data_IF_834601143832
#
_entry.id   IF_834601143832
#
_cell.length_a   1.000
_cell.length_b   1.000
_cell.length_c   1.000
_cell.angle_alpha   90.00
_cell.angle_beta   90.00
_cell.angle_gamma   90.00
#
_symmetry.space_group_name_H-M   'P 1'
#
loop_
_entity.id
_entity.type
_entity.pdbx_description
1 polymer ?
#
# COMPACT_ATOMS: atom_id res chain seq x y z
N UNK A 1 62.85 -37.15 -27.04
CA UNK A 1 62.43 -35.86 -26.04
C UNK A 1 61.52 -34.83 -27.10
N UNK A 2 62.19 -34.45 -27.65
CA UNK A 2 61.86 -33.47 -28.51
C UNK A 2 60.37 -33.75 -29.36
N UNK A 3 60.31 -34.77 -29.51
CA UNK A 3 58.81 -35.65 -30.33
C UNK A 3 57.86 -35.82 -29.52
N UNK A 4 58.65 -36.08 -28.10
CA UNK A 4 56.92 -35.84 -27.09
C UNK A 4 56.57 -34.13 -26.82
N UNK A 5 57.83 -33.14 -27.17
CA UNK A 5 57.43 -32.37 -27.09
C UNK A 5 56.34 -31.99 -27.52
N UNK A 6 56.05 -32.27 -29.34
CA UNK A 6 55.92 -31.91 -30.05
C UNK A 6 54.30 -32.14 -30.08
N UNK A 7 54.28 -33.42 -29.67
CA UNK A 7 53.18 -34.36 -29.40
C UNK A 7 52.27 -33.46 -28.20
N UNK A 8 52.94 -33.05 -27.48
CA UNK A 8 52.07 -32.63 -26.69
C UNK A 8 51.60 -31.13 -26.67
N UNK A 9 52.75 -30.00 -27.27
CA UNK A 9 52.26 -28.74 -28.26
C UNK A 9 50.88 -28.90 -28.65
N UNK A 10 51.19 -29.92 -29.67
CA UNK A 10 49.81 -30.54 -30.91
C UNK A 10 48.50 -30.63 -30.00
N UNK A 11 48.91 -31.34 -29.00
CA UNK A 11 47.90 -31.83 -28.10
C UNK A 11 47.22 -30.42 -27.35
N UNK A 12 47.84 -29.32 -27.28
CA UNK A 12 47.88 -27.88 -26.54
C UNK A 12 47.10 -26.95 -27.98
N UNK A 13 47.30 -27.26 -28.57
CA UNK A 13 46.97 -26.36 -29.78
C UNK A 13 45.43 -27.31 -30.62
N UNK A 14 45.55 -28.15 -29.80
CA UNK A 14 43.88 -29.07 -30.11
C UNK A 14 43.22 -28.74 -29.26
N UNK A 15 43.23 -28.58 -27.58
CA UNK A 15 42.61 -28.62 -27.03
C UNK A 15 42.12 -26.85 -26.93
N UNK A 16 43.25 -25.84 -27.48
CA UNK A 16 43.07 -24.11 -27.54
C UNK A 16 41.84 -24.01 -28.60
N UNK A 17 42.17 -25.06 -29.87
CA UNK A 17 40.79 -25.04 -30.87
C UNK A 17 39.73 -25.14 -30.79
N UNK A 18 39.56 -26.63 -30.18
CA UNK A 18 38.59 -26.81 -29.27
C UNK A 18 37.77 -26.14 -28.57
N UNK A 19 38.66 -25.44 -27.37
CA UNK A 19 37.93 -24.50 -25.91
C UNK A 19 37.54 -23.07 -27.06
N UNK A 20 38.32 -22.50 -28.03
CA UNK A 20 37.77 -21.85 -28.61
C UNK A 20 36.60 -21.72 -29.69
N UNK A 21 36.45 -23.00 -30.53
CA UNK A 21 35.21 -23.51 -31.05
C UNK A 21 34.09 -23.12 -30.47
N UNK A 22 34.34 -23.89 -28.90
CA UNK A 22 32.94 -23.66 -27.60
C UNK A 22 32.93 -22.62 -27.48
N UNK A 23 33.71 -21.62 -27.17
CA UNK A 23 33.34 -20.47 -27.12
C UNK A 23 32.63 -19.97 -28.17
N UNK A 24 32.93 -20.05 -29.41
CA UNK A 24 32.64 -19.21 -30.29
C UNK A 24 30.51 -20.18 -30.55
N UNK A 25 30.46 -21.42 -30.50
CA UNK A 25 29.31 -21.91 -30.66
C UNK A 25 28.67 -21.55 -29.30
N UNK A 26 29.58 -21.27 -28.22
CA UNK A 26 28.46 -20.84 -26.94
C UNK A 26 27.87 -19.64 -27.43
N UNK A 27 28.91 -18.59 -28.00
CA UNK A 27 28.47 -17.29 -28.22
C UNK A 27 27.29 -17.27 -29.45
N UNK A 28 27.46 -17.76 -30.04
CA UNK A 28 26.52 -17.91 -31.78
C UNK A 28 25.25 -18.55 -31.04
N UNK A 29 24.99 -19.61 -30.30
CA UNK A 29 23.75 -20.01 -29.60
C UNK A 29 23.08 -18.40 -28.42
N UNK A 30 23.91 -18.37 -27.55
CA UNK A 30 23.70 -17.34 -26.87
C UNK A 30 22.81 -15.88 -27.51
N UNK A 31 23.74 -15.40 -29.00
CA UNK A 31 23.14 -14.31 -29.55
C UNK A 31 22.12 -14.65 -29.98
N UNK A 32 21.73 -15.74 -30.76
CA UNK A 32 20.33 -16.24 -31.26
C UNK A 32 19.16 -16.51 -30.72
N UNK A 33 19.46 -16.50 -29.54
CA UNK A 33 18.30 -16.76 -28.11
C UNK A 33 17.95 -15.73 -27.72
N UNK A 34 18.23 -14.46 -28.03
CA UNK A 34 18.98 -13.20 -27.32
C UNK A 34 17.50 -11.93 -27.92
N UNK A 35 16.95 -12.47 -28.88
CA UNK A 35 16.11 -11.53 -29.95
C UNK A 35 14.97 -11.16 -28.96
N UNK A 36 14.12 -11.39 -27.90
CA UNK A 36 13.01 -11.58 -27.42
C UNK A 36 12.29 -10.83 -25.97
N UNK A 37 13.70 -11.73 -24.99
CA UNK A 37 13.95 -11.43 -23.81
C UNK A 37 15.18 -11.73 -23.11
N UNK A 38 16.16 -11.06 -22.91
CA UNK A 38 17.38 -10.82 -22.42
C UNK A 38 17.31 -10.33 -20.85
N UNK A 39 16.36 -10.78 -19.78
CA UNK A 39 16.96 -10.03 -18.33
C UNK A 39 18.06 -10.13 -17.98
N UNK A 40 19.16 -9.25 -17.96
CA UNK A 40 20.37 -9.38 -17.32
C UNK A 40 20.45 -9.56 -15.66
N UNK A 41 20.98 -10.57 -15.91
CA UNK A 41 21.00 -10.94 -14.56
C UNK A 41 21.88 -9.98 -13.38
N UNK A 42 22.77 -9.68 -13.79
CA UNK A 42 23.63 -7.83 -13.60
C UNK A 42 22.49 -7.15 -12.88
N UNK A 43 21.73 -6.61 -13.70
CA UNK A 43 20.95 -5.39 -13.51
C UNK A 43 20.05 -6.33 -12.43
N UNK A 44 19.38 -7.47 -13.04
CA UNK A 44 18.16 -7.89 -11.48
C UNK A 44 18.59 -8.89 -10.35
N UNK A 45 20.16 -8.67 -10.28
CA UNK A 45 20.88 -8.31 -8.87
C UNK A 45 20.93 -7.04 -8.04
N UNK A 46 21.34 -5.64 -9.17
CA UNK A 46 20.98 -4.75 -8.58
C UNK A 46 19.65 -4.08 -8.60
N UNK A 47 18.97 -4.51 -9.19
CA UNK A 47 17.44 -3.88 -9.04
C UNK A 47 17.22 -4.93 -7.46
N UNK A 48 17.17 -6.08 -7.20
CA UNK A 48 17.28 -6.93 -5.76
C UNK A 48 18.15 -6.12 -5.16
N UNK A 49 19.07 -5.43 -4.78
CA UNK A 49 19.94 -5.00 -4.16
C UNK A 49 19.01 -3.73 -3.53
N UNK A 50 18.67 -2.73 -4.51
CA UNK A 50 18.16 -1.19 -4.49
C UNK A 50 16.48 -1.94 -3.78
N UNK A 51 15.92 -2.95 -4.02
CA UNK A 51 14.28 -3.26 -3.45
C UNK A 51 14.75 -3.36 -1.49
N UNK A 52 15.86 -4.16 -1.69
CA UNK A 52 16.29 -4.74 -0.42
C UNK A 52 16.43 -3.47 0.46
N UNK A 53 17.12 -2.26 0.21
CA UNK A 53 17.84 -1.02 0.88
C UNK A 53 16.32 -0.21 0.93
N UNK A 54 15.51 0.18 -0.07
CA UNK A 54 14.47 0.11 0.08
C UNK A 54 13.53 -0.14 1.09
N UNK A 55 13.26 -1.39 0.98
CA UNK A 55 12.55 -2.16 2.61
C UNK A 55 13.09 -2.05 3.22
N UNK A 56 14.42 -1.72 3.49
CA UNK A 56 15.27 -1.78 5.06
C UNK A 56 15.15 -0.25 5.81
N UNK A 57 14.74 0.64 4.28
CA UNK A 57 14.33 1.56 5.08
C UNK A 57 12.63 1.98 5.37
N UNK A 58 12.01 1.28 4.70
CA UNK A 58 10.55 1.81 5.13
C UNK A 58 10.76 0.48 6.31
N UNK A 59 11.03 -0.41 7.32
CA UNK A 59 10.47 -1.21 8.16
C UNK A 59 11.34 -0.26 9.00
N UNK A 60 12.35 0.61 9.11
CA UNK A 60 12.93 1.29 9.94
C UNK A 60 11.52 2.99 10.34
N UNK A 61 11.32 3.53 8.80
CA UNK A 61 10.20 4.45 9.46
C UNK A 61 8.78 3.39 9.92
N UNK A 62 8.09 2.78 9.57
CA UNK A 62 7.57 1.86 9.93
C UNK A 62 7.41 1.57 11.24
N UNK A 63 8.82 0.95 12.00
CA UNK A 63 9.05 1.27 13.26
C UNK A 63 8.93 2.36 13.74
N UNK A 64 9.29 3.32 13.03
CA UNK A 64 9.32 5.13 14.26
C UNK A 64 7.82 5.53 14.06
N UNK A 65 7.14 4.90 13.05
CA UNK A 65 5.82 5.26 13.32
C UNK A 65 5.03 4.82 14.12
N UNK A 66 5.03 3.34 14.29
CA UNK A 66 4.48 2.74 15.24
C UNK A 66 5.26 3.06 16.98
N UNK A 67 6.30 3.46 17.17
CA UNK A 67 6.99 3.77 18.38
C UNK A 67 6.01 5.11 18.64
N UNK A 68 5.77 6.12 18.13
CA UNK A 68 4.81 7.45 17.89
C UNK A 68 3.77 7.37 17.97
N UNK A 69 2.91 5.93 17.37
CA UNK A 69 1.74 5.53 17.42
C UNK A 69 1.34 4.84 19.19
N UNK A 70 2.76 4.31 19.62
CA UNK A 70 2.67 3.77 21.55
C UNK A 70 2.29 4.82 21.79
N UNK A 71 3.62 5.93 21.79
CA UNK A 71 3.94 6.68 22.85
C UNK A 71 2.63 7.87 22.59
N UNK A 72 1.92 8.08 22.05
CA UNK A 72 0.39 8.24 21.82
C UNK A 72 -0.75 7.80 22.47
N UNK A 73 -0.95 6.60 22.22
CA UNK A 73 -1.74 5.74 22.94
C UNK A 73 -1.54 5.75 24.41
N UNK A 74 -0.22 5.61 24.53
CA UNK A 74 0.00 5.80 26.50
C UNK A 74 -0.23 7.07 26.50
N UNK A 75 -0.13 8.29 25.91
CA UNK A 75 -0.52 9.60 26.24
C UNK A 75 -2.09 9.91 26.85
N UNK A 76 -2.92 9.64 25.91
CA UNK A 76 -4.16 9.31 25.32
C UNK A 76 -4.50 8.58 26.90
N UNK A 77 -4.29 7.24 27.25
CA UNK A 77 -4.95 6.33 28.37
C UNK A 77 -4.28 7.03 29.76
N UNK A 78 -3.59 8.13 29.48
CA UNK A 78 -2.78 9.00 31.13
C UNK A 78 -3.83 9.69 30.83
N UNK A 79 -4.07 10.56 30.04
CA UNK A 79 -5.04 11.31 30.10
C UNK A 79 -6.33 11.57 30.22
N UNK A 80 -7.23 10.53 30.10
CA UNK A 80 -8.47 9.37 29.93
C UNK A 80 -7.98 8.72 31.38
N UNK A 81 -7.30 8.43 32.25
CA UNK A 81 -7.25 7.86 33.30
C UNK A 81 -7.23 8.77 34.33
N UNK A 82 -6.54 9.96 34.11
CA UNK A 82 -6.18 11.69 34.99
C UNK A 82 -7.97 12.31 35.21
N UNK A 83 -8.82 11.95 34.22
CA UNK A 83 -9.87 12.80 33.75
C UNK A 83 -10.91 11.77 34.16
N UNK A 84 -10.75 10.53 34.67
CA UNK A 84 -11.34 9.86 34.81
C UNK A 84 -11.63 9.81 36.66
N UNK A 85 -10.35 9.84 36.99
CA UNK A 85 -9.84 9.78 38.81
C UNK A 85 -10.73 11.38 38.85
N UNK A 86 -10.53 12.32 38.09
CA UNK A 86 -10.89 13.52 38.42
C UNK A 86 -12.73 13.68 38.82
N UNK A 87 -13.53 13.26 37.51
CA UNK A 87 -14.57 12.62 37.49
C UNK A 87 -15.02 12.37 38.97
N UNK A 88 -14.45 10.94 38.74
CA UNK A 88 -14.32 10.24 40.53
C UNK A 88 -14.72 11.13 41.62
N UNK A 89 -13.71 12.05 41.53
CA UNK A 89 -13.68 12.82 42.77
C UNK A 89 -14.87 13.94 43.31
N UNK A 90 -15.22 14.77 42.34
CA UNK A 90 -16.29 15.47 42.00
C UNK A 90 -17.46 14.52 42.32
N UNK A 91 -17.89 13.44 41.81
CA UNK A 91 -19.07 12.62 41.52
C UNK A 91 -19.17 11.99 43.16
N UNK A 92 -17.96 11.51 43.55
CA UNK A 92 -17.75 11.41 45.20
C UNK A 92 -18.46 12.33 46.81
N UNK A 93 -17.76 13.92 45.84
CA UNK A 93 -18.42 15.09 46.47
C UNK A 93 -19.74 15.54 46.29
N UNK A 94 -20.20 15.08 45.28
CA UNK A 94 -21.86 15.65 45.33
C UNK A 94 -22.82 14.34 45.12
N UNK A 95 -22.00 13.28 45.52
CA UNK A 95 -23.36 12.49 45.96
C UNK A 95 -23.82 11.72 45.22
N UNK A 96 -23.60 11.78 43.57
CA UNK A 96 -24.02 11.19 42.62
C UNK A 96 -23.75 10.25 41.93
N UNK A 97 -23.92 8.73 42.34
CA UNK A 97 -23.29 7.84 41.79
C UNK A 97 -24.19 7.49 40.64
N UNK A 98 -23.40 8.03 38.99
CA UNK A 98 -23.58 7.38 38.26
C UNK A 98 -23.82 5.40 37.90
N UNK A 99 -24.17 5.05 37.95
CA UNK A 99 -23.79 3.23 37.77
C UNK A 99 -23.81 2.23 36.70
N UNK A 100 -24.04 3.62 35.52
CA UNK A 100 -24.17 2.94 34.18
C UNK A 100 -22.45 3.07 33.74
N UNK A 101 -21.38 2.17 33.53
CA UNK A 101 -20.53 2.39 32.33
C UNK A 101 -20.67 2.47 31.38
N UNK A 102 -20.16 3.57 30.54
CA UNK A 102 -20.32 4.39 29.30
C UNK A 102 -19.92 2.86 28.15
N UNK A 103 -21.11 2.75 27.50
CA UNK A 103 -20.39 1.76 26.49
C UNK A 103 -19.15 2.26 25.85
N UNK A 104 -18.97 3.42 26.06
CA UNK A 104 -17.85 4.02 24.96
C UNK A 104 -16.32 3.81 25.91
N UNK A 105 -16.10 3.66 27.22
CA UNK A 105 -15.05 2.83 27.79
C UNK A 105 -14.78 1.12 27.24
N UNK A 106 -15.82 0.62 27.25
CA UNK A 106 -15.39 -0.93 26.65
C UNK A 106 -14.77 -0.48 25.45
N UNK A 107 -14.85 0.44 24.33
CA UNK A 107 -14.68 0.75 23.19
C UNK A 107 -13.07 1.10 23.05
N UNK A 108 -13.18 1.76 24.76
CA UNK A 108 -11.78 2.27 24.72
C UNK A 108 -10.74 1.41 25.30
N UNK A 109 -11.29 0.36 26.21
CA UNK A 109 -10.30 -0.55 26.49
C UNK A 109 -9.87 -2.01 25.80
N UNK A 110 -11.06 -1.93 24.81
CA UNK A 110 -10.50 -2.52 23.29
C UNK A 110 -9.43 -2.25 22.95
N UNK A 111 -9.56 -0.46 22.56
CA UNK A 111 -8.55 -0.19 21.56
C UNK A 111 -7.54 -0.03 22.19
N UNK A 112 -7.04 0.16 23.65
CA UNK A 112 -6.13 0.94 24.69
C UNK A 112 -5.54 -0.67 25.63
N UNK A 113 -6.54 -1.59 25.48
CA UNK A 113 -5.74 -3.01 25.67
C UNK A 113 -5.46 -3.28 27.38
N UNK A 114 -6.33 -1.85 28.02
CA UNK A 114 -5.93 -1.88 29.49
C UNK A 114 -7.48 -1.50 30.31
N UNK A 115 -7.67 -2.01 31.30
CA UNK A 115 -8.48 -2.08 32.19
C UNK A 115 -8.40 -0.57 33.01
N UNK A 116 -9.40 0.07 32.72
CA UNK A 116 -9.30 1.15 33.73
C UNK A 116 -9.84 0.91 34.61
N UNK A 117 -9.44 1.01 36.04
CA UNK A 117 -9.70 0.46 37.42
C UNK A 117 -11.12 1.79 37.88
N UNK A 118 -12.28 1.26 37.78
CA UNK A 118 -13.00 2.03 38.59
C UNK A 118 -13.23 1.47 39.90
N UNK A 119 -13.50 2.57 40.74
CA UNK A 119 -13.32 1.79 42.77
C UNK A 119 -14.38 1.51 43.05
N UNK A 120 -14.62 0.21 42.59
CA UNK A 120 -15.68 -0.57 43.88
C UNK A 120 -15.43 -2.40 43.82
N UNK A 121 -14.37 -2.41 44.84
CA UNK A 121 -14.57 -3.91 45.11
C UNK A 121 -13.59 -4.05 46.56
N UNK A 122 -14.92 -3.32 47.77
CA UNK A 122 -14.34 -4.14 48.97
C UNK A 122 -15.83 -4.16 50.16
N UNK A 123 -16.39 -5.42 50.45
CA UNK A 123 -16.14 -6.55 50.60
C UNK A 123 -17.61 -6.92 50.85
N UNK A 124 -17.98 -8.62 51.39
CA UNK A 124 -16.97 -9.76 51.41
C UNK A 124 -18.27 -11.11 51.81
N UNK A 125 -18.10 -11.46 52.83
CA UNK A 125 -17.01 -12.35 52.93
C UNK A 125 -17.00 -14.10 52.24
N UNK A 126 -16.60 -14.91 52.13
CA UNK A 126 -16.05 -16.07 52.94
C UNK A 126 -15.01 -17.08 52.27
N UNK A 127 -13.78 -17.71 52.90
CA UNK A 127 -13.62 -18.66 52.34
C UNK A 127 -12.39 -19.31 51.68
N UNK A 128 -11.55 -19.20 52.02
CA UNK A 128 -9.74 -20.28 51.98
C UNK A 128 -9.72 -20.69 50.42
N UNK A 129 -8.18 -19.99 51.44
CA UNK A 129 -6.96 -21.03 50.87
C UNK A 129 -6.53 -21.68 49.33
N UNK A 130 -5.26 -21.06 49.06
CA UNK A 130 -3.96 -21.87 48.42
C UNK A 130 -3.98 -21.75 47.03
N UNK A 131 -2.79 -21.84 46.41
CA UNK A 131 -1.50 -21.64 46.17
C UNK A 131 -0.96 -21.73 44.92
N UNK A 132 0.43 -21.72 44.62
CA UNK A 132 1.37 -22.13 43.27
C UNK A 132 0.93 -21.72 42.13
N UNK A 133 1.70 -20.71 41.36
CA UNK A 133 1.78 -20.36 39.85
C UNK A 133 2.18 -21.88 39.40
N UNK A 134 1.85 -21.37 38.16
CA UNK A 134 2.51 -21.57 36.60
C UNK A 134 2.47 -21.09 35.49
N UNK A 135 3.69 -21.37 35.01
CA UNK A 135 4.10 -20.46 34.13
C UNK A 135 3.18 -21.41 32.55
N UNK A 136 2.53 -21.39 31.25
CA UNK A 136 2.21 -21.41 30.37
C UNK A 136 2.13 -20.73 29.06
N UNK A 137 3.30 -20.72 28.82
CA UNK A 137 2.92 -19.98 27.07
C UNK A 137 2.08 -21.24 26.56
N UNK A 138 0.90 -21.22 26.08
CA UNK A 138 0.39 -21.16 24.07
C UNK A 138 -0.40 -20.19 23.65
N UNK A 139 -0.76 -19.12 22.91
CA UNK A 139 -1.33 -19.49 21.48
C UNK A 139 -0.96 -18.76 20.34
N UNK A 140 -0.75 -19.37 19.45
CA UNK A 140 -1.36 -19.86 17.80
C UNK A 140 -1.60 -18.28 17.59
N UNK A 141 -1.11 -17.90 16.93
CA UNK A 141 -0.97 -17.12 15.35
C UNK A 141 -2.30 -17.39 14.87
N UNK A 142 -3.14 -16.82 14.55
CA UNK A 142 -4.67 -17.08 14.17
C UNK A 142 -4.87 -15.79 13.34
N UNK A 143 -4.48 -15.37 11.74
CA UNK A 143 -4.67 -14.80 10.64
C UNK A 143 -6.28 -15.12 9.68
N UNK A 144 -7.27 -14.39 10.57
CA UNK A 144 -8.45 -14.28 9.81
C UNK A 144 -8.36 -12.86 9.20
N UNK A 145 -8.26 -12.23 8.07
CA UNK A 145 -9.35 -11.61 7.23
C UNK A 145 -10.65 -11.46 7.08
N UNK A 146 -11.23 -10.91 7.00
CA UNK A 146 -12.68 -10.71 7.19
C UNK A 146 -12.67 -9.35 7.03
N UNK A 147 -12.84 -8.76 5.35
CA UNK A 147 -13.78 -7.41 5.11
C UNK A 147 -15.23 -7.44 5.33
N UNK A 148 -15.36 -6.50 6.28
CA UNK A 148 -17.03 -6.14 6.02
C UNK A 148 -17.00 -4.64 6.28
N UNK A 149 -17.35 -3.80 5.20
CA UNK A 149 -18.14 -2.71 5.19
C UNK A 149 -19.30 -2.66 5.85
N UNK A 150 -19.44 -1.33 6.73
CA UNK A 150 -19.76 -0.09 6.97
C UNK A 150 -20.40 0.73 8.37
N UNK A 151 -19.76 2.08 7.77
CA UNK A 151 -20.38 3.29 8.77
C UNK A 151 -20.83 3.15 9.70
N UNK A 152 -20.14 4.02 11.30
CA UNK A 152 -20.27 5.40 10.86
C UNK A 152 -19.46 5.35 12.49
N UNK A 153 -18.67 6.90 12.21
CA UNK A 153 -18.89 7.93 13.27
C UNK A 153 -18.66 7.75 14.96
N UNK A 154 -17.19 8.64 15.69
CA UNK A 154 -16.81 10.25 15.21
C UNK A 154 -15.39 10.06 15.99
N UNK A 155 -14.74 11.40 15.47
CA UNK A 155 -13.95 12.09 16.02
C UNK A 155 -12.44 12.03 16.59
N UNK A 156 -11.66 12.28 15.46
CA UNK A 156 -10.51 12.66 16.39
C UNK A 156 -9.41 13.03 15.19
N UNK A 157 -9.58 14.13 14.50
CA UNK A 157 -8.32 14.92 13.94
C UNK A 157 -7.33 14.44 13.44
N UNK A 158 -7.74 13.42 11.87
CA UNK A 158 -6.59 12.84 11.29
C UNK A 158 -6.81 14.33 10.35
N UNK A 159 -5.34 14.62 9.86
CA UNK A 159 -4.83 15.59 8.53
C UNK A 159 -6.11 15.02 7.54
N UNK A 160 -7.00 15.22 6.97
CA UNK A 160 -7.74 15.03 6.07
C UNK A 160 -7.02 15.69 4.81
N UNK A 161 -6.01 15.16 4.32
CA UNK A 161 -5.38 15.40 3.14
C UNK A 161 -6.41 15.19 1.89
N UNK A 162 -7.42 15.52 1.48
CA UNK A 162 -8.47 15.09 0.25
C UNK A 162 -7.77 14.44 -0.68
N UNK A 163 -8.06 13.33 -1.30
CA UNK A 163 -7.24 12.61 -2.07
C UNK A 163 -6.48 12.92 -3.37
N UNK A 164 -7.24 14.26 -3.69
CA UNK A 164 -6.18 15.19 -4.69
C UNK A 164 -4.73 15.94 -4.08
N UNK A 165 -4.76 15.83 -2.76
CA UNK A 165 -3.50 16.39 -1.97
C UNK A 165 -2.48 15.29 -2.38
N UNK A 166 -2.63 14.02 -2.11
CA UNK A 166 -2.25 12.78 -2.32
C UNK A 166 -1.76 11.98 -3.39
N UNK A 167 -2.39 12.38 -4.36
CA UNK A 167 -2.21 12.61 -5.93
C UNK A 167 -1.19 13.52 -6.74
N UNK A 168 -0.78 14.92 -6.14
CA UNK A 168 0.13 15.94 -5.97
C UNK A 168 1.44 15.64 -5.53
N UNK A 169 1.52 14.49 -4.47
CA UNK A 169 2.72 14.57 -3.95
C UNK A 169 3.16 12.86 -4.33
N UNK A 170 2.65 11.87 -4.62
CA UNK A 170 3.09 10.57 -4.88
C UNK A 170 3.04 10.31 -6.35
N UNK A 171 4.11 9.05 -7.24
CA UNK A 171 4.10 8.94 -8.08
C UNK A 171 3.03 7.52 -8.16
N UNK A 172 2.53 7.24 -6.98
CA UNK A 172 1.79 5.99 -7.13
C UNK A 172 -0.08 6.34 -8.14
N UNK A 173 -0.22 5.25 -8.64
CA UNK A 173 -1.36 5.33 -8.84
C UNK A 173 -2.89 5.61 -7.87
N UNK A 174 -3.35 6.59 -7.61
CA UNK A 174 -4.67 6.60 -6.79
C UNK A 174 -5.79 6.30 -7.33
N UNK A 175 -6.74 5.77 -7.59
CA UNK A 175 -7.84 4.64 -7.71
C UNK A 175 -9.09 6.22 -7.58
N UNK A 176 -9.78 6.91 -8.40
CA UNK A 176 -10.98 7.86 -8.08
C UNK A 176 -12.23 6.60 -7.21
N UNK A 177 -12.25 7.42 -5.93
CA UNK A 177 -13.25 6.78 -5.05
C UNK A 177 -14.62 7.42 -5.43
N UNK A 178 -15.20 6.58 -4.95
CA UNK A 178 -16.83 7.01 -5.42
C UNK A 178 -17.38 8.49 -4.89
N UNK A 179 -16.76 8.74 -3.64
CA UNK A 179 -17.23 10.25 -3.22
C UNK A 179 -16.90 10.93 -4.28
N UNK A 180 -15.74 11.14 -4.54
CA UNK A 180 -14.81 12.09 -6.10
C UNK A 180 -15.73 12.05 -7.24
N UNK A 181 -16.24 10.49 -7.65
CA UNK A 181 -16.78 10.90 -8.82
C UNK A 181 -18.42 11.22 -8.79
N UNK A 182 -18.64 11.06 -7.25
CA UNK A 182 -20.35 12.07 -6.99
C UNK A 182 -20.14 13.72 -6.71
N UNK A 183 -18.86 13.94 -7.03
CA UNK A 183 -18.67 15.78 -7.00
C UNK A 183 -18.84 15.79 -8.57
N UNK A 184 -18.92 15.20 -9.40
CA UNK A 184 -19.35 15.69 -10.86
C UNK A 184 -20.65 15.27 -11.23
N UNK A 185 -21.10 16.49 -11.55
CA UNK A 185 -22.30 16.57 -12.16
C UNK A 185 -22.73 14.89 -13.14
N UNK A 186 -24.21 14.38 -12.46
CA UNK A 186 -24.91 13.64 -13.60
C UNK A 186 -24.81 13.75 -14.74
N UNK A 187 -24.90 15.57 -15.06
CA UNK A 187 -25.03 15.88 -16.60
C UNK A 187 -23.53 15.21 -17.44
N UNK A 188 -22.54 15.03 -16.98
CA UNK A 188 -21.51 14.83 -17.10
C UNK A 188 -21.21 13.17 -17.49
N UNK A 189 -21.70 12.84 -15.83
CA UNK A 189 -21.10 11.26 -15.89
C UNK A 189 -22.24 10.91 -17.51
N UNK A 190 -23.18 11.37 -17.56
CA UNK A 190 -24.66 10.77 -18.21
C UNK A 190 -24.51 9.01 -18.07
N UNK A 191 -24.51 8.10 -18.80
CA UNK A 191 -24.44 6.51 -17.89
C UNK A 191 -23.17 5.98 -17.48
N UNK A 192 -22.56 6.58 -17.54
CA UNK A 192 -20.71 6.03 -17.40
C UNK A 192 -21.04 5.70 -15.64
N UNK A 193 -19.83 4.30 -15.38
CA UNK A 193 -20.08 3.88 -14.37
C UNK A 193 -18.53 4.10 -13.31
N UNK A 194 -18.29 4.29 -12.53
CA UNK A 194 -17.05 4.74 -11.52
C UNK A 194 -16.17 3.72 -12.16
N UNK A 195 -16.55 1.98 -12.23
CA UNK A 195 -14.90 1.45 -12.73
C UNK A 195 -14.66 1.43 -14.13
N UNK A 196 -15.51 2.38 -15.13
CA UNK A 196 -15.52 2.43 -16.50
C UNK A 196 -14.49 3.63 -16.44
N UNK A 197 -14.48 4.23 -15.88
CA UNK A 197 -13.81 5.62 -15.64
C UNK A 197 -11.98 5.38 -14.85
N UNK A 198 -12.10 4.23 -13.77
CA UNK A 198 -11.25 4.03 -13.51
C UNK A 198 -10.21 2.96 -14.52
N UNK A 199 -10.65 2.42 -14.86
CA UNK A 199 -10.18 1.41 -15.63
C UNK A 199 -9.38 2.14 -17.16
N UNK A 200 -10.21 3.27 -17.64
CA UNK A 200 -9.68 4.25 -18.52
C UNK A 200 -8.32 4.97 -18.14
N UNK A 201 -8.82 5.56 -16.69
CA UNK A 201 -7.27 6.06 -15.85
C UNK A 201 -6.17 5.66 -15.78
N UNK A 202 -6.58 4.07 -15.00
CA UNK A 202 -5.28 3.29 -15.16
C UNK A 202 -4.28 2.91 -16.37
N UNK A 203 -5.28 3.37 -17.94
CA UNK A 203 -4.30 2.99 -18.84
C UNK A 203 -3.79 4.10 -19.07
N UNK A 204 -4.15 4.92 -18.80
CA UNK A 204 -3.78 6.63 -19.23
C UNK A 204 -2.59 6.41 -18.47
N UNK A 205 -2.39 6.64 -16.71
CA UNK A 205 -1.33 6.84 -15.95
C UNK A 205 -0.16 6.13 -16.01
N UNK A 206 -0.84 4.55 -16.55
CA UNK A 206 0.68 3.44 -17.13
C UNK A 206 1.44 3.90 -17.93
N UNK A 207 0.22 4.05 -19.27
CA UNK A 207 1.13 5.08 -20.05
C UNK A 207 1.91 6.34 -20.29
N UNK A 208 1.21 7.35 -19.38
CA UNK A 208 2.65 8.83 -19.34
C UNK A 208 3.07 8.46 -18.20
N UNK A 209 3.09 7.92 -17.16
CA UNK A 209 3.72 7.57 -15.86
C UNK A 209 5.40 6.16 -16.12
N UNK A 210 4.63 4.90 -16.58
CA UNK A 210 5.79 3.94 -16.92
C UNK A 210 6.20 4.01 -18.15
N UNK A 211 5.54 4.16 -19.18
CA UNK A 211 6.44 4.50 -20.86
C UNK A 211 6.55 6.10 -21.02
N UNK A 212 6.63 6.85 -20.01
CA UNK A 212 7.19 7.68 -20.06
C UNK A 212 7.21 9.05 -21.04
N UNK A 213 6.12 9.04 -21.85
CA UNK A 213 5.41 9.45 -22.82
C UNK A 213 4.68 10.80 -22.52
N UNK A 214 5.19 11.65 -23.16
CA UNK A 214 4.89 13.39 -22.57
C UNK A 214 3.77 13.58 -23.39
N UNK A 215 3.74 12.89 -24.52
CA UNK A 215 3.56 13.77 -25.78
C UNK A 215 1.40 12.92 -25.62
N UNK A 216 1.07 14.03 -25.88
CA UNK A 216 -0.47 13.98 -26.32
C UNK A 216 -1.06 12.82 -26.80
N UNK A 217 -1.82 12.27 -26.19
CA UNK A 217 -2.71 11.23 -26.66
C UNK A 217 -4.04 10.90 -27.32
N UNK A 218 -4.00 11.46 -28.43
CA UNK A 218 -5.07 11.15 -29.39
C UNK A 218 -6.48 10.00 -29.21
N UNK A 219 -7.44 10.24 -29.19
CA UNK A 219 -8.31 9.29 -29.24
C UNK A 219 -8.43 7.90 -30.33
N UNK A 220 -7.73 8.39 -31.34
CA UNK A 220 -7.73 7.30 -32.34
C UNK A 220 -6.37 6.25 -31.32
N UNK A 221 -5.25 6.74 -30.82
CA UNK A 221 -4.49 6.08 -30.12
C UNK A 221 -4.82 5.53 -28.80
N UNK A 222 -5.59 5.88 -27.62
CA UNK A 222 -6.92 5.33 -27.33
C UNK A 222 -6.81 3.85 -27.13
N UNK A 223 -7.77 4.32 -28.74
CA UNK A 223 -8.24 2.66 -29.61
C UNK A 223 -7.33 2.22 -29.62
N UNK A 224 -6.01 1.91 -30.33
CA UNK A 224 -5.42 1.39 -30.08
C UNK A 224 -4.87 0.46 -28.81
N UNK A 225 -4.77 1.24 -27.89
CA UNK A 225 -4.93 0.89 -26.31
C UNK A 225 -6.08 0.20 -25.98
N UNK A 226 -6.88 -0.38 -26.60
CA UNK A 226 -8.20 -0.82 -26.28
C UNK A 226 -8.74 -0.17 -25.33
N UNK A 227 -9.33 1.45 -25.51
CA UNK A 227 -9.53 1.77 -24.52
C UNK A 227 -10.90 1.96 -25.17
N UNK A 228 -12.04 1.95 -24.79
CA UNK A 228 -13.61 2.28 -25.11
C UNK A 228 -13.81 3.48 -24.81
N UNK A 229 -13.33 4.55 -25.26
CA UNK A 229 -13.69 5.88 -25.11
C UNK A 229 -14.39 6.77 -26.40
N UNK A 230 -15.08 6.09 -27.29
CA UNK A 230 -15.80 6.45 -28.44
C UNK A 230 -17.23 6.45 -27.89
N UNK A 231 -18.24 7.17 -29.02
CA UNK A 231 -19.16 7.63 -28.78
C UNK A 231 -19.62 8.40 -27.09
N UNK A 232 -20.45 8.98 -27.25
CA UNK A 232 -21.31 9.40 -26.24
C UNK A 232 -20.68 9.29 -24.33
N UNK A 233 -21.06 8.24 -24.35
CA UNK A 233 -20.59 7.10 -23.07
C UNK A 233 -18.94 6.92 -22.53
N UNK A 234 -18.19 6.85 -24.14
CA UNK A 234 -16.62 7.03 -23.83
C UNK A 234 -16.63 8.78 -23.96
N UNK A 235 -16.75 9.28 -24.21
CA UNK A 235 -16.74 10.92 -24.30
C UNK A 235 -16.83 11.47 -22.77
N UNK A 236 -17.92 10.77 -22.54
CA UNK A 236 -18.58 11.34 -20.62
C UNK A 236 -17.11 10.65 -20.00
N UNK A 237 -16.62 9.96 -20.45
CA UNK A 237 -15.73 9.15 -19.30
C UNK A 237 -14.35 10.30 -19.27
N UNK A 238 -13.94 10.48 -20.21
CA UNK A 238 -12.76 11.51 -20.01
C UNK A 238 -13.23 12.79 -19.60
N UNK A 239 -14.50 13.05 -20.03
CA UNK A 239 -15.27 14.59 -19.21
C UNK A 239 -15.27 14.96 -17.77
N UNK A 240 -15.28 13.27 -17.35
CA UNK A 240 -15.81 13.21 -16.04
C UNK A 240 -14.19 12.91 -15.20
N UNK A 241 -13.26 12.43 -15.26
CA UNK A 241 -11.91 12.87 -15.52
C UNK A 241 -11.16 14.05 -15.45
N UNK A 242 -11.49 15.15 -16.86
CA UNK A 242 -11.55 16.52 -16.96
C UNK A 242 -12.00 17.40 -15.98
N UNK A 243 -13.30 17.29 -15.54
CA UNK A 243 -13.97 17.61 -14.28
C UNK A 243 -13.06 17.12 -13.01
N UNK A 244 -13.01 16.27 -12.86
CA UNK A 244 -12.08 15.93 -11.61
C UNK A 244 -10.14 16.56 -11.71
N UNK A 245 -10.33 17.38 -12.69
CA UNK A 245 -9.13 18.14 -12.90
C UNK A 245 -7.72 16.83 -13.09
N UNK A 246 -7.76 15.46 -13.57
CA UNK A 246 -7.02 14.45 -13.53
C UNK A 246 -6.02 14.52 -14.68
N UNK A 247 -6.84 15.39 -15.85
CA UNK A 247 -6.80 15.28 -17.02
C UNK A 247 -7.16 16.76 -18.37
N UNK A 248 -6.17 16.65 -19.02
CA UNK A 248 -6.67 18.05 -19.85
C UNK A 248 -7.07 17.41 -20.97
N UNK A 249 -8.23 17.95 -21.81
CA UNK A 249 -8.43 17.80 -23.00
C UNK A 249 -7.67 19.20 -23.68
N UNK A 250 -7.16 18.74 -25.22
CA UNK A 250 -6.70 20.15 -25.94
C UNK A 250 -8.29 20.27 -27.03
N UNK A 251 -8.14 21.20 -27.57
CA UNK A 251 -9.21 21.40 -28.91
C UNK A 251 -9.21 20.19 -29.78
N UNK A 252 -7.84 19.79 -30.03
CA UNK A 252 -7.96 19.07 -31.26
C UNK A 252 -8.05 17.63 -30.28
N UNK A 253 -9.09 17.33 -29.48
CA UNK A 253 -9.26 15.83 -28.98
C UNK A 253 -7.98 14.76 -28.08
N UNK A 254 -7.21 16.04 -28.25
CA UNK A 254 -6.01 15.07 -27.47
C UNK A 254 -6.26 15.33 -25.97
N UNK A 255 -5.76 14.18 -25.17
CA UNK A 255 -5.84 14.41 -24.03
C UNK A 255 -3.88 13.93 -22.87
N UNK A 256 -3.88 14.65 -22.34
CA UNK A 256 -3.01 14.98 -21.73
C UNK A 256 -2.90 15.13 -19.57
N UNK A 257 -2.47 13.67 -19.23
CA UNK A 257 -2.39 13.76 -17.43
C UNK A 257 -2.02 14.95 -17.31
N UNK A 258 -2.62 15.25 -16.02
CA UNK A 258 -1.95 16.76 -14.94
C UNK A 258 -0.72 16.05 -14.12
#
# INVERSE_FOLDING_TARGET
MEKNVEILESMFQQAESDLNYLSRKIEFEFDKDNEENKVNPAKMLQKIQDIKKDYGSLVKEAAAIQQVQKEAADYFKTQIQTVCKLLEDLQQKTGKSDNDRPQELDKIEEILGVKIPTGCEIQGPTGDQKDTGEEEENHTYTIHSKNNTEEENTAGAEICLSPAELRSGSCEFIEITESEFDTVSSLIKGRVKLLEVNMVYRILWRHFKEEGNKSPLSTSEMNKMGLKVFGSTGEAKLKVLRALKLLTISRNKEVQLV
#
